data_IF_930696790895
#
_entry.id   IF_930696790895
#
_cell.length_a   1.000
_cell.length_b   1.000
_cell.length_c   1.000
_cell.angle_alpha   90.00
_cell.angle_beta   90.00
_cell.angle_gamma   90.00
#
_symmetry.space_group_name_H-M   'P 1'
#
loop_
_entity.id
_entity.type
_entity.pdbx_description
1 polymer ?
#
# COMPACT_ATOMS: atom_id res chain seq x y z
N UNK A 1 31.84 26.60 -2.92
CA UNK A 1 31.63 26.40 -4.45
C UNK A 1 32.33 24.89 -5.18
N UNK A 2 33.72 24.69 -4.40
CA UNK A 2 34.27 23.39 -4.41
C UNK A 2 33.35 21.82 -3.94
N UNK A 3 32.53 22.16 -3.25
CA UNK A 3 31.54 20.96 -2.09
C UNK A 3 30.74 20.25 -3.16
N UNK A 4 29.83 21.67 -4.08
CA UNK A 4 28.98 21.45 -4.93
C UNK A 4 29.36 20.66 -6.48
N UNK A 5 30.93 20.82 -6.60
CA UNK A 5 30.98 20.23 -8.09
C UNK A 5 31.71 18.85 -7.36
N UNK A 6 31.34 18.33 -6.09
CA UNK A 6 31.94 17.00 -5.60
C UNK A 6 29.95 16.56 -5.09
N UNK A 7 29.39 17.33 -5.09
CA UNK A 7 28.16 16.73 -4.01
C UNK A 7 26.88 16.15 -6.30
N UNK A 8 26.97 14.68 -5.76
CA UNK A 8 26.05 13.99 -7.22
C UNK A 8 24.82 14.53 -7.16
N UNK A 9 24.07 15.24 -6.37
CA UNK A 9 22.79 15.80 -6.25
C UNK A 9 22.41 17.31 -7.26
N UNK A 10 23.85 17.95 -7.43
CA UNK A 10 24.26 18.94 -8.37
C UNK A 10 24.57 18.26 -10.15
N UNK A 11 25.07 16.87 -9.84
CA UNK A 11 25.40 16.67 -10.73
C UNK A 11 24.46 16.25 -11.52
N UNK A 12 23.94 15.39 -11.18
CA UNK A 12 22.56 14.34 -11.96
C UNK A 12 21.02 14.99 -11.49
N UNK A 13 20.40 14.79 -13.12
CA UNK A 13 19.01 14.98 -12.77
C UNK A 13 18.48 12.99 -13.07
N UNK A 14 17.31 12.80 -12.29
CA UNK A 14 16.91 11.37 -12.40
C UNK A 14 15.47 12.20 -12.96
N UNK A 15 15.60 11.19 -13.86
CA UNK A 15 13.88 10.91 -14.53
C UNK A 15 13.43 9.13 -14.33
N UNK A 16 11.83 9.65 -14.61
CA UNK A 16 10.97 7.84 -14.49
C UNK A 16 10.42 8.29 -15.12
N UNK A 17 10.82 6.91 -16.86
CA UNK A 17 9.23 6.60 -17.60
C UNK A 17 8.35 5.85 -17.37
N UNK A 18 7.38 6.37 -17.89
CA UNK A 18 6.05 5.27 -17.41
C UNK A 18 5.90 4.67 -18.98
N UNK A 19 6.49 3.59 -19.31
CA UNK A 19 5.76 2.74 -20.38
C UNK A 19 4.88 2.42 -20.60
N UNK A 20 3.63 1.80 -21.47
CA UNK A 20 2.72 1.37 -21.46
C UNK A 20 3.20 0.24 -23.16
N UNK A 21 3.59 -0.90 -22.82
CA UNK A 21 3.67 -2.04 -24.32
C UNK A 21 2.65 -2.75 -24.26
N UNK A 22 2.33 -2.40 -26.09
CA UNK A 22 1.77 -2.81 -26.95
C UNK A 22 1.05 -4.30 -26.61
N UNK A 23 0.05 -5.41 -26.40
CA UNK A 23 0.48 -6.49 -26.40
C UNK A 23 0.08 -6.76 -27.44
N UNK A 24 0.17 -6.50 -28.72
CA UNK A 24 -0.22 -7.05 -30.33
C UNK A 24 1.32 -7.01 -30.73
N UNK A 25 1.47 -5.77 -30.63
CA UNK A 25 3.18 -5.50 -31.31
C UNK A 25 4.42 -5.62 -30.41
N UNK A 26 4.39 -5.41 -28.81
CA UNK A 26 5.40 -5.44 -27.96
C UNK A 26 6.21 -4.44 -28.06
N UNK A 27 5.34 -3.11 -29.46
CA UNK A 27 5.95 -2.04 -28.83
C UNK A 27 5.70 -1.29 -27.57
N UNK A 28 6.81 -0.24 -27.20
CA UNK A 28 6.75 0.46 -25.91
C UNK A 28 6.77 2.09 -26.26
N UNK A 29 5.14 2.63 -25.56
CA UNK A 29 5.03 3.57 -25.63
C UNK A 29 5.39 4.61 -24.47
N UNK A 30 6.36 5.36 -24.59
CA UNK A 30 6.17 6.06 -23.15
C UNK A 30 5.23 6.99 -23.28
N UNK A 31 4.49 6.99 -21.50
CA UNK A 31 2.87 7.77 -21.62
C UNK A 31 3.35 8.80 -20.29
N UNK A 32 4.11 8.96 -19.79
CA UNK A 32 5.16 10.30 -18.54
C UNK A 32 5.92 9.58 -18.58
N UNK A 33 6.48 11.30 -18.16
CA UNK A 33 8.05 11.17 -18.03
C UNK A 33 8.07 12.27 -16.83
N UNK A 34 8.49 11.83 -15.63
CA UNK A 34 8.39 12.03 -13.98
C UNK A 34 9.78 12.81 -14.05
N UNK A 35 10.00 13.89 -14.19
CA UNK A 35 11.16 14.36 -14.14
C UNK A 35 11.72 15.09 -12.24
N UNK A 36 10.11 15.14 -11.95
CA UNK A 36 10.87 16.03 -10.31
C UNK A 36 9.31 15.45 -9.55
N UNK A 37 9.05 15.52 -8.31
CA UNK A 37 7.68 15.61 -7.58
C UNK A 37 7.08 16.57 -7.54
N UNK A 38 7.65 18.18 -8.10
CA UNK A 38 7.08 19.67 -8.21
C UNK A 38 5.89 19.37 -8.90
N UNK A 39 4.60 19.69 -8.54
CA UNK A 39 3.30 19.79 -9.62
C UNK A 39 2.59 18.71 -9.73
N UNK A 40 3.21 17.98 -8.79
CA UNK A 40 2.13 16.61 -9.00
C UNK A 40 1.40 16.76 -7.59
N UNK A 41 0.41 16.09 -7.72
CA UNK A 41 -0.61 15.41 -6.79
C UNK A 41 -0.25 14.72 -5.71
N UNK A 42 -0.62 14.72 -4.18
CA UNK A 42 0.56 14.25 -2.93
C UNK A 42 0.21 12.69 -3.76
N UNK A 43 -0.74 12.25 -4.03
CA UNK A 43 -0.97 10.68 -4.02
C UNK A 43 0.43 10.19 -5.48
N UNK A 44 0.83 10.99 -6.24
CA UNK A 44 1.73 11.26 -7.12
C UNK A 44 2.51 10.91 -6.79
N UNK A 45 2.79 11.61 -5.94
CA UNK A 45 4.58 12.22 -4.97
C UNK A 45 4.55 10.79 -4.12
N UNK A 46 3.36 10.50 -3.83
CA UNK A 46 3.68 9.01 -2.36
C UNK A 46 4.18 7.83 -3.88
N UNK A 47 3.58 7.69 -4.63
CA UNK A 47 3.52 6.58 -5.86
C UNK A 47 5.15 6.58 -6.28
N UNK A 48 5.36 8.05 -6.73
CA UNK A 48 6.62 7.86 -7.18
C UNK A 48 7.84 7.33 -6.14
N UNK A 49 7.37 7.95 -5.17
CA UNK A 49 8.59 7.54 -3.87
C UNK A 49 8.24 6.19 -3.61
N UNK A 50 7.39 5.97 -3.50
CA UNK A 50 7.31 3.92 -3.29
C UNK A 50 8.20 3.28 -4.80
N UNK A 51 7.97 3.79 -5.51
CA UNK A 51 8.44 3.33 -7.27
C UNK A 51 10.28 3.36 -7.02
N UNK A 52 10.80 4.56 -6.28
CA UNK A 52 12.06 4.94 -5.91
C UNK A 52 12.37 4.08 -4.53
N UNK A 53 11.64 3.78 -3.73
CA UNK A 53 12.37 2.65 -2.77
C UNK A 53 12.21 1.60 -3.26
N UNK A 54 11.45 1.15 -3.56
CA UNK A 54 11.36 -0.60 -4.50
C UNK A 54 12.75 -0.75 -5.16
N UNK A 55 12.58 0.46 -5.98
CA UNK A 55 13.64 -0.05 -6.89
C UNK A 55 15.31 0.25 -6.38
N UNK A 56 15.13 0.89 -5.63
CA UNK A 56 16.58 0.97 -4.29
C UNK A 56 16.55 -0.23 -3.82
N UNK A 57 15.68 -0.37 -3.41
CA UNK A 57 15.80 -1.96 -2.33
C UNK A 57 16.31 -3.02 -3.19
N UNK A 58 15.53 -3.35 -4.59
CA UNK A 58 15.58 -4.44 -5.42
C UNK A 58 17.03 -4.23 -5.93
N UNK A 59 17.93 -3.17 -5.92
CA UNK A 59 19.29 -3.13 -6.59
C UNK A 59 20.57 -3.21 -5.75
N UNK A 60 19.89 -3.06 -4.61
CA UNK A 60 20.73 -3.26 -2.74
C UNK A 60 21.08 -4.71 -2.49
N UNK A 61 19.62 -5.34 -2.51
CA UNK A 61 19.32 -6.51 -2.03
C UNK A 61 18.83 -7.83 -3.17
N UNK A 62 20.07 -7.70 -4.94
CA UNK A 62 20.13 -8.44 -5.20
C UNK A 62 21.58 -9.07 -5.03
N UNK A 63 21.85 -10.41 -5.50
CA UNK A 63 22.73 -10.69 -5.29
C UNK A 63 23.98 -10.62 -6.78
N UNK A 64 25.19 -10.73 -6.60
CA UNK A 64 25.38 -10.30 -8.07
C UNK A 64 25.53 -11.43 -8.78
N UNK A 65 25.38 -10.85 -10.10
CA UNK A 65 24.86 -12.17 -11.07
C UNK A 65 23.14 -12.52 -10.72
N UNK A 66 21.97 -12.49 -9.73
CA UNK A 66 21.10 -12.44 -9.81
C UNK A 66 20.38 -10.98 -10.14
N UNK A 67 18.90 -11.59 -10.98
CA UNK A 67 17.96 -10.65 -11.57
C UNK A 67 17.03 -9.95 -10.29
N UNK A 68 16.67 -10.40 -9.36
CA UNK A 68 16.46 -10.28 -8.23
C UNK A 68 16.40 -10.47 -6.92
N UNK A 69 16.40 -10.04 -5.96
CA UNK A 69 16.32 -10.02 -4.19
C UNK A 69 15.62 -11.12 -4.12
N UNK A 70 16.60 -12.37 -3.24
CA UNK A 70 16.25 -13.74 -3.11
C UNK A 70 15.64 -13.93 -1.92
N UNK A 71 15.48 -12.65 -0.84
CA UNK A 71 14.97 -12.49 0.27
C UNK A 71 14.81 -10.78 0.70
N UNK A 72 13.50 -10.28 0.72
CA UNK A 72 13.49 -8.86 0.89
C UNK A 72 12.51 -8.83 2.15
N UNK A 73 12.29 -8.33 2.61
CA UNK A 73 10.98 -7.63 3.55
C UNK A 73 11.27 -5.87 3.73
N UNK A 74 10.10 -5.08 3.57
CA UNK A 74 10.06 -3.93 3.48
C UNK A 74 8.69 -3.63 4.42
N UNK A 75 8.44 -2.89 5.49
CA UNK A 75 7.39 -2.41 6.79
C UNK A 75 7.01 -1.00 5.88
N UNK A 76 5.89 -0.74 5.31
CA UNK A 76 5.74 0.53 4.90
C UNK A 76 4.14 1.16 6.18
N UNK A 77 4.88 1.85 6.72
CA UNK A 77 3.76 2.30 7.77
C UNK A 77 2.97 3.70 7.25
N UNK A 78 1.25 3.63 7.37
CA UNK A 78 0.72 4.38 7.09
C UNK A 78 0.57 5.41 5.26
N UNK A 79 1.44 4.33 4.40
CA UNK A 79 1.44 3.91 3.08
C UNK A 79 0.07 4.24 2.37
N UNK A 80 -0.10 4.66 1.63
CA UNK A 80 -1.13 5.19 0.73
C UNK A 80 -2.39 5.43 1.50
N UNK A 81 -2.41 6.20 2.72
CA UNK A 81 -3.52 7.16 3.09
C UNK A 81 -3.90 7.88 2.26
N UNK A 82 -3.34 8.80 1.49
CA UNK A 82 -3.96 9.83 0.93
C UNK A 82 -3.89 10.01 -0.64
N UNK A 83 -3.36 8.50 -1.34
CA UNK A 83 -3.07 7.70 -2.64
C UNK A 83 -4.23 6.98 -2.84
N UNK A 84 -4.74 7.76 -4.37
CA UNK A 84 -5.99 7.18 -5.03
C UNK A 84 -5.40 5.22 -5.20
N UNK A 85 -6.66 4.65 -4.89
CA UNK A 85 -6.44 3.29 -4.66
C UNK A 85 -6.08 2.69 -5.82
N UNK A 86 -6.50 2.90 -6.98
CA UNK A 86 -5.43 2.24 -8.26
C UNK A 86 -4.02 2.50 -8.16
N UNK A 87 -3.68 3.51 -7.67
CA UNK A 87 -2.05 4.05 -8.17
C UNK A 87 -1.58 3.36 -6.63
N UNK A 88 -2.07 2.93 -5.75
CA UNK A 88 -1.39 1.68 -4.40
C UNK A 88 -1.19 0.79 -4.63
N UNK A 89 -2.45 0.23 -5.82
CA UNK A 89 -2.23 -1.39 -6.23
C UNK A 89 -1.18 -1.55 -7.32
N UNK A 90 -0.68 -0.15 -8.21
CA UNK A 90 0.78 -0.21 -8.82
C UNK A 90 1.80 -0.34 -8.29
N UNK A 91 2.22 0.48 -7.10
CA UNK A 91 2.58 0.18 -6.37
C UNK A 91 3.13 -0.92 -6.26
N UNK A 92 1.96 -1.29 -5.08
CA UNK A 92 1.95 -2.52 -4.58
C UNK A 92 2.54 -3.85 -5.83
N UNK A 93 2.17 -3.87 -6.83
CA UNK A 93 2.81 -4.83 -7.75
C UNK A 93 4.35 -4.43 -8.03
N UNK A 94 4.20 -3.20 -8.42
CA UNK A 94 6.03 -3.29 -8.24
C UNK A 94 7.02 -3.92 -7.59
N UNK A 95 6.18 -3.71 -6.08
CA UNK A 95 7.30 -4.49 -5.00
C UNK A 95 6.98 -5.99 -5.18
N UNK A 96 5.60 -6.54 -5.43
CA UNK A 96 5.38 -8.09 -5.56
C UNK A 96 6.25 -8.68 -6.96
N UNK A 97 6.58 -7.69 -8.27
CA UNK A 97 7.27 -7.98 -9.42
C UNK A 97 8.61 -8.08 -8.97
N UNK A 98 9.40 -7.18 -8.23
CA UNK A 98 10.39 -7.02 -7.50
C UNK A 98 11.08 -8.18 -6.66
N UNK A 99 9.83 -9.19 -6.28
CA UNK A 99 9.99 -10.11 -4.88
C UNK A 99 10.52 -9.57 -3.79
N UNK A 100 9.48 -8.27 -3.45
CA UNK A 100 10.19 -7.44 -2.26
C UNK A 100 8.69 -7.80 -1.30
N UNK A 101 8.90 -8.19 -0.21
CA UNK A 101 7.98 -8.66 0.50
C UNK A 101 7.38 -7.24 1.34
N UNK A 102 6.17 -7.19 1.75
CA UNK A 102 5.12 -6.50 2.08
C UNK A 102 4.71 -6.38 3.30
N UNK A 103 5.02 -5.59 4.55
CA UNK A 103 4.50 -5.44 5.39
C UNK A 103 3.86 -4.27 5.74
N UNK A 104 2.37 -4.20 5.46
CA UNK A 104 1.49 -3.22 5.10
C UNK A 104 1.15 -2.41 6.43
N UNK A 105 1.32 -1.53 7.59
CA UNK A 105 0.81 -1.24 8.29
C UNK A 105 -0.29 -0.31 7.98
N UNK A 106 -1.64 -0.11 8.54
CA UNK A 106 -2.47 0.84 7.63
C UNK A 106 -4.06 0.67 8.39
N UNK A 107 -4.41 1.97 8.70
CA UNK A 107 -6.01 2.00 9.14
C UNK A 107 -6.86 1.17 8.76
N UNK A 108 -7.94 1.06 9.28
CA UNK A 108 -9.29 0.05 9.15
C UNK A 108 -9.54 0.36 7.34
N UNK A 109 -9.84 1.76 7.28
CA UNK A 109 -10.48 2.01 5.88
C UNK A 109 -9.39 1.96 4.67
N UNK A 110 -8.22 1.44 4.99
CA UNK A 110 -7.78 1.00 3.92
C UNK A 110 -7.63 -0.21 3.71
N UNK A 111 -8.15 -0.94 4.36
CA UNK A 111 -8.35 -2.68 4.33
C UNK A 111 -8.53 -3.11 2.99
N UNK A 112 -9.45 -3.00 2.13
CA UNK A 112 -9.89 -3.52 0.89
C UNK A 112 -8.38 -3.37 -0.08
N UNK A 113 -7.53 -2.28 0.13
CA UNK A 113 -6.42 -2.69 -0.93
C UNK A 113 -5.06 -3.24 -0.03
N UNK A 114 -5.48 -3.44 1.33
CA UNK A 114 -4.05 -4.77 1.84
C UNK A 114 -4.76 -6.02 1.34
N UNK A 115 -6.03 -6.18 1.48
CA UNK A 115 -6.88 -7.39 1.25
C UNK A 115 -6.39 -8.10 0.03
N UNK A 116 -6.22 -7.23 -1.26
CA UNK A 116 -5.44 -7.75 -2.12
C UNK A 116 -4.14 -8.24 -2.52
N UNK A 117 -3.41 -7.47 -1.59
CA UNK A 117 -2.07 -7.67 -1.71
C UNK A 117 -1.20 -8.40 -0.96
N UNK A 118 -2.12 -8.61 0.36
CA UNK A 118 -1.84 -9.88 1.65
C UNK A 118 -2.32 -11.15 1.67
N UNK A 119 -1.52 -11.61 1.94
CA UNK A 119 -2.03 -13.18 2.37
C UNK A 119 -2.56 -13.40 4.01
N UNK A 120 -2.43 -12.37 4.78
CA UNK A 120 -2.41 -12.62 6.11
C UNK A 120 -3.01 -11.11 6.89
N UNK A 121 -3.55 -11.12 8.06
CA UNK A 121 -4.28 -9.88 8.11
C UNK A 121 -3.79 -10.13 10.06
N UNK A 122 -2.92 -9.23 10.45
CA UNK A 122 -2.80 -9.02 11.78
C UNK A 122 -3.36 -7.58 12.15
N UNK A 123 -4.35 -8.13 13.46
CA UNK A 123 -5.52 -6.75 14.05
C UNK A 123 -4.90 -6.39 14.93
N UNK A 124 -4.09 -4.90 15.52
CA UNK A 124 -3.60 -4.44 16.54
C UNK A 124 -5.04 -3.91 17.63
N UNK A 125 -5.51 -4.30 18.25
CA UNK A 125 -6.27 -3.62 19.47
C UNK A 125 -5.66 -2.91 20.81
N UNK A 126 -5.96 -1.83 21.42
CA UNK A 126 -5.68 -1.10 22.45
C UNK A 126 -6.82 -1.37 23.36
N UNK A 127 -6.56 -1.80 24.83
CA UNK A 127 -7.79 -1.52 25.79
C UNK A 127 -6.73 -0.21 26.51
N UNK A 128 -7.85 0.65 25.77
CA UNK A 128 -7.25 2.02 26.97
C UNK A 128 -7.52 1.96 28.28
N UNK A 129 -8.23 0.98 28.97
CA UNK A 129 -8.80 1.32 29.89
C UNK A 129 -7.70 0.22 31.16
N UNK A 130 -7.05 -1.08 30.12
CA UNK A 130 -6.22 -1.85 30.73
C UNK A 130 -4.76 -1.56 30.63
N UNK A 131 -4.33 -0.56 29.64
CA UNK A 131 -3.52 -0.10 29.41
C UNK A 131 -2.14 -1.75 28.70
N UNK A 132 -2.93 -2.15 27.75
CA UNK A 132 -2.89 -3.30 27.66
C UNK A 132 -2.97 -3.36 25.60
N UNK A 133 -2.41 -3.72 24.80
CA UNK A 133 -2.21 -4.48 23.62
C UNK A 133 -2.07 -5.74 23.47
N UNK A 134 -3.20 -6.10 22.42
CA UNK A 134 -3.12 -7.40 21.56
C UNK A 134 -3.07 -7.35 20.29
N UNK A 135 -2.29 -8.26 19.78
CA UNK A 135 -2.22 -8.64 18.37
C UNK A 135 -2.84 -9.89 18.12
N UNK A 136 -3.37 -10.05 17.00
CA UNK A 136 -4.20 -11.39 16.82
C UNK A 136 -4.24 -11.55 15.08
N UNK A 137 -3.88 -12.56 14.83
CA UNK A 137 -3.28 -13.05 13.14
C UNK A 137 -4.70 -13.89 12.65
N UNK A 138 -5.76 -13.32 11.91
CA UNK A 138 -6.74 -13.75 11.09
C UNK A 138 -6.64 -13.90 9.72
N UNK A 139 -7.17 -14.88 9.41
CA UNK A 139 -7.31 -14.88 7.77
C UNK A 139 -8.64 -14.32 7.28
N UNK A 140 -8.38 -14.09 5.74
CA UNK A 140 -9.48 -13.28 5.74
C UNK A 140 -10.75 -14.09 5.70
N UNK A 141 -10.88 -15.31 5.63
CA UNK A 141 -12.31 -15.75 5.78
C UNK A 141 -12.88 -15.55 7.20
N UNK A 142 -11.88 -15.84 8.42
CA UNK A 142 -12.21 -15.38 9.54
C UNK A 142 -12.42 -13.57 9.65
N UNK A 143 -11.86 -13.23 9.06
CA UNK A 143 -12.73 -11.50 9.26
C UNK A 143 -13.80 -11.67 8.31
N UNK A 144 -14.03 -12.19 7.77
CA UNK A 144 -15.42 -12.01 6.72
C UNK A 144 -16.77 -12.46 7.46
N UNK A 145 -16.10 -13.31 8.09
CA UNK A 145 -17.22 -14.46 8.61
C UNK A 145 -17.40 -13.51 10.29
N UNK A 146 -16.61 -13.06 11.42
CA UNK A 146 -16.78 -11.65 12.06
C UNK A 146 -17.63 -10.48 11.84
N UNK A 147 -17.13 -10.06 10.50
CA UNK A 147 -17.75 -8.46 9.87
C UNK A 147 -19.28 -8.99 9.35
N UNK A 148 -19.39 -10.15 8.71
CA UNK A 148 -20.96 -10.47 8.49
C UNK A 148 -21.59 -11.05 9.93
N UNK A 149 -21.33 -11.15 10.41
CA UNK A 149 -22.05 -11.63 12.18
C UNK A 149 -22.32 -10.30 12.79
N UNK A 150 -20.98 -8.99 12.66
CA UNK A 150 -21.53 -8.00 13.20
C UNK A 150 -22.54 -6.96 12.72
N UNK A 151 -22.34 -7.32 11.47
CA UNK A 151 -23.44 -6.41 10.63
C UNK A 151 -25.24 -7.10 10.58
N UNK A 152 -25.06 -8.41 10.98
CA UNK A 152 -26.37 -8.68 11.13
C UNK A 152 -27.21 -8.42 12.73
N UNK A 153 -26.47 -8.52 13.91
CA UNK A 153 -26.46 -8.07 14.90
C UNK A 153 -26.87 -6.93 15.13
N UNK A 154 -25.99 -5.63 13.98
CA UNK A 154 -26.33 -4.49 14.09
C UNK A 154 -27.92 -4.17 12.89
N UNK A 155 -28.01 -4.80 12.14
CA UNK A 155 -29.40 -4.94 11.72
C UNK A 155 -30.52 -5.25 12.14
N UNK A 156 -30.68 -5.95 12.82
CA UNK A 156 -31.68 -6.80 14.17
C UNK A 156 -31.68 -5.57 15.39
N UNK A 157 -30.52 -4.92 15.53
CA UNK A 157 -30.79 -3.94 16.93
C UNK A 157 -31.70 -2.82 16.11
N UNK A 158 -31.14 -2.51 14.82
CA UNK A 158 -31.81 -1.50 14.36
C UNK A 158 -33.33 -1.59 14.27
N UNK A 159 -34.22 -2.69 13.73
CA UNK A 159 -35.08 -2.83 13.67
C UNK A 159 -36.03 -3.06 14.57
N UNK A 160 -35.10 -4.03 15.97
CA UNK A 160 -35.59 -3.61 16.83
C UNK A 160 -36.08 -2.15 17.46
N UNK A 161 -35.22 -1.10 17.21
CA UNK A 161 -35.16 0.15 17.78
C UNK A 161 -36.11 0.52 16.63
N UNK A 162 -36.60 0.35 15.65
CA UNK A 162 -38.01 0.90 14.65
C UNK A 162 -39.06 0.31 15.31
N UNK A 163 -39.20 -1.01 15.96
CA UNK A 163 -40.60 -1.44 16.72
C UNK A 163 -40.52 -1.17 17.81
N UNK A 164 -39.96 -0.58 18.58
CA UNK A 164 -39.72 -0.13 19.67
C UNK A 164 -40.71 1.31 19.59
N UNK A 165 -40.19 2.06 18.53
CA UNK A 165 -40.31 3.43 18.35
C UNK A 165 -41.77 3.58 17.80
N UNK A 166 -42.05 2.27 17.17
CA UNK A 166 -43.48 2.46 16.59
C UNK A 166 -44.60 1.82 17.21
N UNK A 167 -44.23 1.26 18.41
CA UNK A 167 -45.11 0.90 19.75
C UNK A 167 -45.43 2.23 20.97
N UNK A 168 -44.41 3.27 20.96
CA UNK A 168 -44.39 3.95 21.45
C UNK A 168 -45.11 5.01 21.21
N UNK A 169 -45.67 5.03 19.62
CA UNK A 169 -46.27 6.28 19.34
C UNK A 169 -47.88 5.79 18.91
#
# INVERSE_FOLDING_TARGET
ESLRLLDPRYQMSFNAEEFKTDLDTGEEQVIDVLSSSSGKSGGEKESFAGIIVAASLAYVLTPTGGDKPIYSTVFLDEAFSNTQESVSRRVLNVFNKLNIHINLITPYKNLNLAREAANSLIICERNINEHESQMTEVTWEEYDQQKNQTNHLKNQLENMNIQIQSMTT
#
